data_IF_834855207542
#
_entry.id   IF_834855207542
#
_cell.length_a   1.000
_cell.length_b   1.000
_cell.length_c   1.000
_cell.angle_alpha   90.00
_cell.angle_beta   90.00
_cell.angle_gamma   90.00
#
_symmetry.space_group_name_H-M   'P 1'
#
loop_
_entity.id
_entity.type
_entity.pdbx_description
1 polymer ?
#
# COMPACT_ATOMS: atom_id res chain seq x y z
N UNK A 1 -8.41 21.46 -52.36
CA UNK A 1 -8.28 21.02 -51.11
C UNK A 1 -7.89 21.99 -49.49
N UNK A 2 -7.38 23.32 -50.10
CA UNK A 2 -7.06 24.47 -49.40
C UNK A 2 -8.27 25.43 -48.74
N UNK A 3 -9.08 24.81 -49.52
CA UNK A 3 -10.49 25.80 -48.97
C UNK A 3 -11.31 24.93 -48.01
N UNK A 4 -11.11 23.71 -47.44
CA UNK A 4 -11.81 22.64 -46.56
C UNK A 4 -11.41 22.66 -44.93
N UNK A 5 -10.35 23.14 -44.65
CA UNK A 5 -9.68 23.60 -43.65
C UNK A 5 -9.99 24.53 -42.99
N UNK A 6 -10.20 25.65 -44.16
CA UNK A 6 -10.44 26.87 -43.58
C UNK A 6 -11.73 27.39 -42.47
N UNK A 7 -12.88 26.57 -43.38
CA UNK A 7 -14.02 26.28 -42.83
C UNK A 7 -14.45 25.66 -41.00
N UNK A 8 -13.44 24.94 -41.01
CA UNK A 8 -13.40 24.76 -39.59
C UNK A 8 -12.85 25.38 -38.65
N UNK A 9 -12.21 26.51 -38.71
CA UNK A 9 -11.60 27.21 -37.76
C UNK A 9 -13.11 28.14 -37.46
N UNK A 10 -14.03 28.02 -37.62
CA UNK A 10 -15.46 29.73 -38.07
C UNK A 10 -16.26 29.44 -37.13
N UNK A 11 -16.51 28.19 -35.98
CA UNK A 11 -17.51 28.19 -35.45
C UNK A 11 -17.33 27.74 -34.05
N UNK A 12 -16.22 27.73 -33.37
CA UNK A 12 -16.09 27.58 -32.04
C UNK A 12 -15.41 28.70 -31.54
N UNK A 13 -15.69 30.18 -31.11
CA UNK A 13 -15.05 30.88 -30.15
C UNK A 13 -14.32 30.26 -28.62
N UNK A 14 -12.96 30.02 -28.72
CA UNK A 14 -12.90 29.96 -27.39
C UNK A 14 -13.18 31.22 -26.60
N UNK A 15 -13.92 30.40 -25.55
CA UNK A 15 -14.32 31.61 -24.11
C UNK A 15 -12.60 32.72 -23.69
N UNK A 16 -12.90 34.11 -23.69
CA UNK A 16 -12.33 34.54 -23.16
C UNK A 16 -11.41 34.53 -21.51
N UNK A 17 -12.35 33.81 -20.69
CA UNK A 17 -11.51 33.35 -19.48
C UNK A 17 -10.70 32.14 -19.68
N UNK A 18 -10.65 30.83 -21.08
CA UNK A 18 -10.26 29.77 -21.00
C UNK A 18 -8.62 30.20 -21.73
N UNK A 19 -8.65 31.56 -22.63
CA UNK A 19 -7.41 31.88 -23.59
C UNK A 19 -6.91 32.66 -22.04
N UNK A 20 -7.77 33.56 -21.13
CA UNK A 20 -6.45 33.97 -20.61
C UNK A 20 -6.18 33.23 -19.29
N UNK A 21 -6.83 32.21 -19.23
CA UNK A 21 -5.68 31.41 -17.83
C UNK A 21 -4.65 30.28 -18.70
N UNK A 22 -4.76 30.17 -20.06
CA UNK A 22 -3.77 29.29 -20.78
C UNK A 22 -2.92 30.41 -21.55
N UNK A 23 -2.93 31.46 -21.53
CA UNK A 23 -1.84 32.65 -21.81
C UNK A 23 -0.52 32.50 -21.02
N UNK A 24 -0.77 32.32 -19.32
CA UNK A 24 0.71 32.11 -18.66
C UNK A 24 1.07 31.08 -18.65
N UNK A 25 0.44 29.70 -19.39
CA UNK A 25 0.91 28.27 -18.76
C UNK A 25 1.54 27.84 -20.41
N UNK A 26 1.27 28.62 -21.45
CA UNK A 26 1.18 28.32 -23.20
C UNK A 26 2.42 27.69 -23.48
N UNK A 27 3.45 27.73 -22.74
CA UNK A 27 4.66 27.27 -23.22
C UNK A 27 4.94 25.63 -22.27
N UNK A 28 4.42 25.83 -21.72
CA UNK A 28 4.22 24.53 -20.70
C UNK A 28 2.88 23.65 -21.24
N UNK A 29 3.46 22.58 -22.00
CA UNK A 29 2.37 21.33 -22.38
C UNK A 29 1.47 20.89 -21.44
N UNK A 30 2.47 20.16 -20.29
CA UNK A 30 2.00 19.55 -18.94
C UNK A 30 1.12 20.45 -18.10
N UNK A 31 1.26 21.68 -18.00
CA UNK A 31 0.72 22.57 -17.27
C UNK A 31 -1.00 22.58 -18.44
N UNK A 32 -0.84 23.07 -19.41
CA UNK A 32 -1.92 23.16 -20.65
C UNK A 32 -2.71 22.24 -20.54
N UNK A 33 -2.03 20.71 -21.10
CA UNK A 33 -2.99 19.97 -20.73
C UNK A 33 -3.73 19.37 -19.43
N UNK A 34 -2.92 19.87 -18.30
CA UNK A 34 -3.66 19.55 -16.89
C UNK A 34 -4.89 20.52 -17.15
N UNK A 35 -4.54 21.70 -17.16
CA UNK A 35 -5.91 23.02 -17.48
C UNK A 35 -7.40 21.86 -18.33
N UNK A 36 -6.71 21.79 -19.34
CA UNK A 36 -7.40 21.37 -20.48
C UNK A 36 -8.49 19.76 -19.59
N UNK A 37 -7.77 19.29 -19.04
CA UNK A 37 -8.70 17.85 -18.22
C UNK A 37 -9.33 18.51 -16.98
N UNK A 38 -8.94 19.36 -16.44
CA UNK A 38 -9.90 19.95 -15.36
C UNK A 38 -10.64 20.96 -16.06
N UNK A 39 -10.90 21.49 -16.81
CA UNK A 39 -12.05 22.81 -17.58
C UNK A 39 -12.78 21.69 -18.01
N UNK A 40 -12.79 20.12 -19.04
CA UNK A 40 -13.33 19.80 -18.99
C UNK A 40 -14.41 18.73 -18.43
N UNK A 41 -13.72 17.87 -16.81
CA UNK A 41 -13.94 17.80 -15.97
C UNK A 41 -15.00 18.36 -14.78
N UNK A 42 -14.75 19.25 -14.97
CA UNK A 42 -15.46 20.36 -13.85
C UNK A 42 -16.46 21.15 -14.60
N UNK A 43 -16.43 21.33 -15.64
CA UNK A 43 -17.69 21.74 -16.63
C UNK A 43 -19.19 20.99 -17.00
N UNK A 44 -18.58 20.19 -17.24
CA UNK A 44 -19.51 18.72 -17.41
C UNK A 44 -20.37 17.85 -16.62
N UNK A 45 -19.85 18.55 -15.41
CA UNK A 45 -19.89 17.83 -13.65
C UNK A 45 -20.38 16.56 -13.79
N UNK A 46 -19.08 16.03 -14.43
CA UNK A 46 -19.20 14.28 -14.55
C UNK A 46 -18.34 13.91 -13.29
N UNK A 47 -17.30 14.43 -12.64
CA UNK A 47 -16.94 14.39 -11.57
C UNK A 47 -16.85 15.24 -10.21
N UNK A 48 -18.10 15.00 -9.47
CA UNK A 48 -18.40 15.37 -8.17
C UNK A 48 -17.63 14.46 -7.57
N UNK A 49 -16.03 14.81 -7.19
CA UNK A 49 -15.39 14.26 -6.07
C UNK A 49 -15.91 13.85 -4.99
N UNK A 50 -16.42 14.77 -4.16
CA UNK A 50 -17.46 14.73 -3.23
C UNK A 50 -18.44 13.46 -3.51
N UNK A 51 -18.54 12.91 -4.60
CA UNK A 51 -19.70 11.86 -4.21
C UNK A 51 -18.82 10.36 -4.70
N UNK A 52 -17.43 10.72 -4.83
CA UNK A 52 -16.50 9.48 -5.52
C UNK A 52 -16.71 8.48 -4.16
N UNK A 53 -17.48 7.59 -3.71
CA UNK A 53 -17.21 6.97 -2.36
C UNK A 53 -16.52 5.45 -2.87
N UNK A 54 -15.35 5.30 -2.63
CA UNK A 54 -14.71 4.05 -2.26
C UNK A 54 -15.34 3.03 -1.40
N UNK A 55 -15.50 1.88 -2.42
CA UNK A 55 -16.29 0.76 -1.80
C UNK A 55 -15.88 -0.18 -0.92
N UNK A 56 -14.64 -0.38 -0.92
CA UNK A 56 -13.34 -0.86 -0.13
C UNK A 56 -12.58 -0.10 0.23
N UNK A 57 -11.52 -0.62 1.06
CA UNK A 57 -10.27 0.06 1.79
C UNK A 57 -9.55 -0.30 0.09
N UNK A 58 -9.70 -1.02 -0.52
CA UNK A 58 -8.64 -0.92 -1.85
C UNK A 58 -9.77 -0.95 -3.03
N UNK A 59 -9.28 -0.58 -4.47
CA UNK A 59 -9.63 -0.61 -5.48
C UNK A 59 -10.48 -1.85 -6.04
N UNK A 60 -11.70 -2.37 -6.51
CA UNK A 60 -12.00 -3.76 -7.13
C UNK A 60 -11.42 -3.59 -8.60
N UNK A 61 -11.35 -4.49 -8.72
CA UNK A 61 -10.90 -5.01 -10.82
C UNK A 61 -12.09 -4.83 -10.79
N UNK A 62 -12.09 -4.81 -12.47
CA UNK A 62 -12.91 -4.74 -13.17
C UNK A 62 -13.80 -5.90 -13.86
N UNK A 63 -12.91 -7.21 -13.46
CA UNK A 63 -12.69 -8.50 -13.92
C UNK A 63 -14.46 -9.00 -13.39
N UNK A 64 -15.28 -9.27 -13.93
CA UNK A 64 -16.56 -9.97 -13.82
C UNK A 64 -16.50 -11.17 -12.85
N UNK A 65 -15.55 -11.87 -12.91
CA UNK A 65 -14.89 -13.54 -12.09
C UNK A 65 -14.95 -13.17 -10.41
N UNK A 66 -14.19 -11.50 -10.38
CA UNK A 66 -14.13 -11.29 -9.05
C UNK A 66 -14.85 -10.41 -8.32
N UNK A 67 -16.01 -10.10 -9.03
CA UNK A 67 -16.92 -9.26 -8.45
C UNK A 67 -17.64 -9.32 -7.32
N UNK A 68 -17.18 -10.58 -6.82
CA UNK A 68 -17.99 -10.99 -5.16
C UNK A 68 -16.25 -10.92 -3.93
N UNK A 69 -15.26 -10.63 -4.75
CA UNK A 69 -14.32 -10.79 -3.64
C UNK A 69 -13.96 -9.41 -2.72
N UNK A 70 -14.39 -9.65 -1.58
CA UNK A 70 -14.17 -8.74 -0.43
C UNK A 70 -13.71 -9.08 0.22
N UNK A 71 -12.71 -10.19 0.40
CA UNK A 71 -11.62 -9.94 1.60
C UNK A 71 -10.18 -10.12 0.59
N UNK A 72 -9.05 -9.54 1.21
CA UNK A 72 -7.62 -9.73 0.57
C UNK A 72 -6.79 -9.61 1.90
N UNK A 73 -5.61 -10.15 1.52
CA UNK A 73 -4.61 -10.09 2.25
C UNK A 73 -3.59 -8.35 2.70
N UNK A 74 -3.32 -7.48 3.44
CA UNK A 74 -3.30 -6.46 3.78
C UNK A 74 -1.02 -6.48 3.69
N UNK A 75 -0.66 -7.58 3.40
CA UNK A 75 0.56 -7.87 2.40
C UNK A 75 1.08 -6.79 1.13
N UNK A 76 -0.44 -7.00 0.42
CA UNK A 76 -0.69 -6.70 -0.70
C UNK A 76 -0.96 -5.44 -0.92
N UNK A 77 -1.81 -4.47 0.38
CA UNK A 77 -1.95 -3.21 -0.06
C UNK A 77 -1.33 -2.60 -0.83
N UNK A 78 0.05 -2.10 -0.81
CA UNK A 78 1.04 -1.44 -1.69
C UNK A 78 1.37 -1.94 -2.51
N UNK A 79 0.92 -3.31 -2.78
CA UNK A 79 1.28 -3.60 -4.58
C UNK A 79 0.19 -4.61 -4.93
N UNK A 80 -0.77 -3.47 -5.21
CA UNK A 80 -2.17 -4.35 -5.24
C UNK A 80 -2.13 -5.04 -7.21
N UNK A 81 -1.43 -4.59 -8.29
CA UNK A 81 -1.32 -4.91 -9.37
C UNK A 81 -0.20 -6.37 -9.28
N UNK A 82 0.63 -6.80 -8.85
CA UNK A 82 0.98 -8.03 -8.35
C UNK A 82 0.13 -9.05 -7.78
N UNK A 83 -0.49 -8.45 -6.83
CA UNK A 83 -1.81 -9.16 -6.69
C UNK A 83 -2.68 -9.79 -7.53
N UNK A 84 -3.21 -8.88 -8.00
CA UNK A 84 -4.04 -9.08 -9.37
C UNK A 84 -3.37 -10.26 -10.11
N UNK A 85 -2.07 -10.27 -10.24
CA UNK A 85 -1.50 -10.61 -11.50
C UNK A 85 -0.94 -12.32 -11.27
N UNK A 86 -0.87 -12.53 -9.71
CA UNK A 86 -0.93 -13.96 -8.96
C UNK A 86 -1.90 -14.65 -8.44
N UNK A 87 -3.37 -13.77 -8.41
CA UNK A 87 -4.42 -14.54 -8.16
C UNK A 87 -5.09 -14.61 -9.37
N UNK A 88 -4.81 -14.44 -10.49
CA UNK A 88 -5.44 -14.09 -11.87
C UNK A 88 -6.14 -15.53 -12.20
N UNK A 89 -5.38 -16.88 -11.79
CA UNK A 89 -5.86 -18.45 -12.09
C UNK A 89 -6.58 -18.65 -11.12
N UNK A 90 -7.01 -17.99 -10.35
CA UNK A 90 -8.20 -18.64 -8.96
C UNK A 90 -9.40 -19.08 -9.62
N UNK A 91 -10.11 -19.98 -9.73
CA UNK A 91 -11.46 -20.47 -9.95
C UNK A 91 -12.28 -19.60 -8.77
N UNK A 92 -12.01 -19.78 -7.72
CA UNK A 92 -13.14 -18.82 -6.64
C UNK A 92 -12.13 -17.69 -6.13
N UNK A 93 -12.64 -16.96 -5.81
CA UNK A 93 -11.97 -15.45 -5.05
C UNK A 93 -12.55 -15.61 -3.65
N UNK A 94 -12.25 -15.12 -2.28
CA UNK A 94 -12.63 -14.93 -1.17
C UNK A 94 -13.92 -14.43 -1.29
N UNK A 95 -14.79 -14.24 -0.54
CA UNK A 95 -15.93 -13.59 -0.05
C UNK A 95 -16.53 -14.35 1.14
N UNK A 96 -16.48 -12.91 1.87
CA UNK A 96 -17.12 -13.11 3.44
C UNK A 96 -15.87 -13.63 4.72
N UNK A 97 -15.53 -14.75 5.08
CA UNK A 97 -14.33 -15.19 5.79
C UNK A 97 -13.44 -15.81 4.94
N UNK A 98 -12.19 -15.26 5.36
CA UNK A 98 -10.58 -16.24 4.37
C UNK A 98 -10.86 -17.66 4.40
N UNK A 99 -11.51 -18.24 5.77
CA UNK A 99 -11.30 -19.72 5.90
C UNK A 99 -12.06 -20.41 5.78
N UNK A 100 -13.54 -19.53 5.20
CA UNK A 100 -14.67 -20.15 4.99
C UNK A 100 -14.07 -20.72 3.46
N UNK A 101 -13.21 -20.14 2.73
CA UNK A 101 -12.42 -19.93 1.18
C UNK A 101 -11.28 -21.58 1.08
N UNK A 102 -12.22 -22.88 1.07
CA UNK A 102 -11.16 -23.90 0.74
C UNK A 102 -10.68 -23.76 -0.33
N UNK A 103 -9.96 -22.62 -0.57
CA UNK A 103 -9.58 -22.96 -2.28
C UNK A 103 -7.66 -23.94 -2.05
N UNK A 104 -6.97 -24.94 -1.97
CA UNK A 104 -5.80 -25.04 -2.48
C UNK A 104 -4.88 -23.91 -2.84
N UNK A 105 -5.09 -22.92 -3.62
CA UNK A 105 -4.76 -21.56 -3.99
C UNK A 105 -4.43 -20.81 -3.25
N UNK A 106 -4.84 -20.48 -2.10
CA UNK A 106 -4.68 -19.93 -0.82
C UNK A 106 -3.56 -19.96 -0.20
N UNK A 107 -3.20 -21.51 -0.05
CA UNK A 107 -1.81 -22.12 0.71
C UNK A 107 -1.03 -22.08 -0.61
N UNK A 108 -1.24 -22.16 -1.72
CA UNK A 108 -0.59 -22.37 -2.99
C UNK A 108 -0.21 -20.39 -3.27
N UNK A 109 -0.52 -19.50 -2.46
CA UNK A 109 0.53 -18.33 -2.49
C UNK A 109 1.65 -17.62 -1.74
N UNK A 110 2.07 -18.95 -0.72
CA UNK A 110 3.73 -19.42 -0.17
C UNK A 110 4.19 -19.94 -1.53
N UNK A 111 4.19 -20.75 -2.69
CA UNK A 111 5.04 -21.11 -3.44
C UNK A 111 4.59 -20.36 -4.40
N UNK A 112 5.80 -20.92 -6.02
CA UNK A 112 5.21 -20.34 -7.14
C UNK A 112 5.82 -18.39 -7.64
N UNK A 113 7.23 -18.80 -8.72
CA UNK A 113 7.38 -18.54 -9.93
C UNK A 113 6.93 -16.93 -9.88
N UNK A 114 7.78 -16.55 -10.97
CA UNK A 114 8.67 -15.40 -11.32
C UNK A 114 7.72 -14.86 -12.37
N UNK A 115 6.74 -13.98 -12.39
CA UNK A 115 6.32 -13.59 -13.11
C UNK A 115 7.00 -11.65 -13.28
N UNK A 116 7.49 -11.66 -14.02
CA UNK A 116 9.00 -10.29 -15.25
C UNK A 116 7.88 -9.31 -14.51
N UNK A 117 8.55 -8.16 -13.50
CA UNK A 117 8.63 -7.15 -13.13
C UNK A 117 8.95 -6.14 -14.25
N UNK A 118 7.15 -5.83 -14.62
CA UNK A 118 6.81 -4.35 -15.38
C UNK A 118 8.84 -3.56 -14.91
N UNK A 119 9.05 -2.81 -15.84
CA UNK A 119 10.25 -1.63 -16.33
C UNK A 119 9.89 -0.75 -14.82
N UNK A 120 10.88 -0.86 -13.79
CA UNK A 120 10.70 0.28 -12.57
C UNK A 120 10.66 1.40 -13.31
N UNK A 121 9.41 2.23 -12.71
CA UNK A 121 9.26 3.44 -13.34
C UNK A 121 11.52 4.54 -12.75
N UNK A 122 11.48 5.30 -13.78
CA UNK A 122 12.18 6.03 -13.69
C UNK A 122 12.68 7.21 -12.15
N UNK A 123 11.77 7.53 -12.38
CA UNK A 123 11.63 8.08 -10.35
C UNK A 123 12.04 7.25 -9.54
N UNK A 124 11.94 6.06 -9.18
CA UNK A 124 12.56 5.12 -8.26
C UNK A 124 13.82 4.91 -8.43
N UNK A 125 14.21 4.83 -9.66
CA UNK A 125 16.19 4.40 -9.72
C UNK A 125 16.26 5.81 -9.16
N UNK A 126 15.72 7.25 -9.96
CA UNK A 126 16.51 8.68 -9.64
C UNK A 126 16.59 8.56 -7.58
N UNK A 127 15.34 8.23 -7.10
CA UNK A 127 15.52 8.52 -5.71
C UNK A 127 15.84 7.37 -5.05
N UNK A 128 15.78 6.20 -5.54
CA UNK A 128 16.45 5.05 -4.61
C UNK A 128 17.77 4.63 -4.91
N UNK A 129 18.59 4.90 -5.85
CA UNK A 129 19.47 4.67 -6.68
C UNK A 129 21.10 5.61 -6.20
N UNK A 130 21.05 5.93 -5.31
CA UNK A 130 21.85 6.61 -5.06
C UNK A 130 22.76 5.77 -3.88
N UNK A 131 24.27 7.10 -4.23
CA UNK A 131 25.60 6.14 -3.65
C UNK A 131 24.80 6.00 -1.80
N UNK A 132 25.17 5.29 -1.19
CA UNK A 132 25.12 4.91 0.94
C UNK A 132 26.67 4.81 1.17
N UNK A 133 26.96 5.71 1.89
CA UNK A 133 28.43 5.31 2.44
C UNK A 133 27.47 4.69 3.58
N UNK A 134 26.73 4.71 4.63
CA UNK A 134 26.25 4.21 5.74
C UNK A 134 24.97 3.43 5.76
N UNK A 135 24.26 3.18 7.01
CA UNK A 135 23.51 2.18 7.58
C UNK A 135 22.45 3.75 7.77
N UNK A 136 22.98 4.67 8.43
CA UNK A 136 22.30 5.92 8.57
C UNK A 136 21.77 6.82 7.20
N UNK A 137 22.12 6.56 6.43
CA UNK A 137 21.69 6.79 5.18
C UNK A 137 20.49 6.08 4.56
N UNK A 138 20.27 4.41 5.13
CA UNK A 138 19.49 3.76 4.71
C UNK A 138 18.27 4.32 5.91
N UNK A 139 18.35 4.21 6.76
CA UNK A 139 17.63 5.07 7.97
C UNK A 139 17.16 6.11 7.47
N UNK A 140 17.66 7.31 7.06
CA UNK A 140 17.44 8.31 6.72
C UNK A 140 16.16 8.98 5.49
N UNK A 141 16.84 7.81 4.25
CA UNK A 141 15.78 7.34 2.84
C UNK A 141 14.12 7.25 3.36
N UNK A 142 14.38 5.58 4.21
CA UNK A 142 13.28 5.34 4.67
C UNK A 142 12.09 6.71 5.80
N UNK A 143 12.72 7.14 6.61
CA UNK A 143 12.13 8.14 7.20
C UNK A 143 11.71 9.19 6.23
N UNK A 144 12.71 10.03 5.04
CA UNK A 144 12.38 11.39 3.92
C UNK A 144 11.15 10.37 3.36
N UNK A 145 11.26 8.88 2.72
CA UNK A 145 9.56 8.66 2.48
C UNK A 145 8.41 8.75 3.00
N UNK A 146 8.84 8.38 4.57
CA UNK A 146 7.41 8.63 5.36
C UNK A 146 6.75 10.10 5.91
N UNK A 147 7.90 10.46 5.36
CA UNK A 147 7.42 12.29 5.68
C UNK A 147 7.09 12.65 4.35
N UNK A 148 7.11 11.66 3.14
CA UNK A 148 5.93 12.14 2.22
C UNK A 148 7.55 12.89 0.94
N UNK A 149 8.67 12.96 1.25
CA UNK A 149 9.76 13.70 0.56
C UNK A 149 10.55 13.06 -0.66
N UNK A 150 9.93 11.86 -0.24
CA UNK A 150 10.57 10.73 -1.76
C UNK A 150 8.77 10.13 -1.68
N UNK A 151 8.21 10.25 -2.89
CA UNK A 151 7.20 10.19 -3.39
C UNK A 151 7.03 8.53 -4.20
N UNK A 152 7.94 7.85 -4.27
CA UNK A 152 8.35 6.01 -4.59
C UNK A 152 8.68 5.51 -3.53
N UNK A 153 8.83 4.14 -3.49
CA UNK A 153 9.10 3.18 -2.55
C UNK A 153 8.97 1.58 -3.37
N UNK A 154 10.49 0.93 -2.80
CA UNK A 154 10.85 -0.19 -3.75
C UNK A 154 9.41 -1.36 -3.49
N UNK A 155 9.16 -1.28 -1.97
CA UNK A 155 8.04 -2.01 -1.66
C UNK A 155 6.65 -1.95 -1.91
N UNK A 156 6.29 -0.59 -2.65
CA UNK A 156 4.91 -0.05 -3.21
C UNK A 156 5.22 -0.02 -4.76
N UNK A 157 3.61 0.06 -5.25
CA UNK A 157 3.22 0.11 -6.73
C UNK A 157 2.50 1.80 -7.13
N UNK A 158 2.22 1.67 -5.56
CA UNK A 158 1.07 3.22 -5.39
C UNK A 158 2.09 4.31 -5.36
N UNK A 159 1.87 5.61 -6.17
CA UNK A 159 2.26 6.18 -6.21
C UNK A 159 1.99 7.74 -5.21
N UNK A 160 2.80 7.91 -4.34
CA UNK A 160 2.93 8.70 -2.72
C UNK A 160 2.62 8.24 -1.73
N UNK A 161 2.02 9.13 -0.77
CA UNK A 161 1.53 8.72 0.50
C UNK A 161 0.56 8.37 0.69
N UNK A 162 -0.07 7.43 1.50
CA UNK A 162 -1.48 7.17 1.34
C UNK A 162 -2.13 8.04 2.20
N UNK A 163 -3.15 8.55 2.48
CA UNK A 163 -3.49 10.04 3.41
C UNK A 163 -3.95 9.32 4.43
N UNK A 164 -4.09 8.01 4.75
CA UNK A 164 -4.38 7.60 6.35
C UNK A 164 -2.63 6.84 6.95
N UNK A 165 -1.70 7.78 6.45
CA UNK A 165 -0.06 7.21 6.76
C UNK A 165 0.53 8.52 7.31
N UNK A 166 -0.55 9.80 6.24
CA UNK A 166 -0.30 10.99 7.26
C UNK A 166 -0.93 11.33 8.35
N UNK A 167 -1.16 10.64 8.89
CA UNK A 167 -1.81 10.29 10.49
C UNK A 167 -0.59 9.95 11.49
N UNK A 168 0.04 8.94 10.96
CA UNK A 168 1.33 8.61 11.69
C UNK A 168 2.45 8.71 11.45
N UNK A 169 3.02 9.46 10.03
CA UNK A 169 4.16 9.94 9.49
C UNK A 169 5.08 9.92 10.54
N UNK A 170 5.37 10.84 10.89
CA UNK A 170 6.41 11.35 12.63
C UNK A 170 6.42 10.25 12.91
N UNK A 171 5.80 9.32 13.70
CA UNK A 171 6.32 8.44 14.47
C UNK A 171 6.85 7.05 13.57
N UNK A 172 6.42 6.85 12.21
CA UNK A 172 6.87 6.12 11.54
C UNK A 172 8.48 6.74 10.95
N UNK A 173 8.58 7.94 11.10
CA UNK A 173 10.25 8.61 10.62
C UNK A 173 10.60 8.03 11.82
N UNK A 174 10.75 7.95 13.02
CA UNK A 174 11.21 8.28 14.13
C UNK A 174 11.62 6.29 14.44
N UNK A 175 10.23 5.82 13.85
CA UNK A 175 10.78 3.99 14.06
C UNK A 175 11.49 3.60 12.80
N UNK A 176 11.71 4.35 11.60
CA UNK A 176 13.03 4.22 11.19
C UNK A 176 14.20 4.67 11.24
N UNK A 177 14.59 6.36 12.08
CA UNK A 177 15.93 6.65 12.72
C UNK A 177 16.28 5.18 13.49
N UNK A 178 15.23 4.82 14.45
CA UNK A 178 15.57 3.64 15.65
C UNK A 178 15.79 2.24 14.67
N UNK A 179 16.13 2.36 13.36
CA UNK A 179 16.42 1.09 12.69
C UNK A 179 15.54 -0.18 12.38
N UNK A 180 13.84 0.14 12.74
CA UNK A 180 12.95 -0.43 11.99
C UNK A 180 12.67 -0.57 10.85
N UNK A 181 12.90 -0.60 9.40
CA UNK A 181 12.56 -0.05 7.86
C UNK A 181 11.20 -0.41 7.81
N UNK A 182 10.61 0.52 7.59
CA UNK A 182 9.34 -0.06 7.67
C UNK A 182 8.65 0.41 6.12
N UNK A 183 7.77 -0.95 5.51
CA UNK A 183 7.53 -0.98 4.33
C UNK A 183 5.94 -0.90 4.13
N UNK A 184 5.18 -1.34 5.06
CA UNK A 184 3.67 -0.90 5.31
C UNK A 184 3.17 -0.36 6.87
N UNK A 185 2.35 -0.02 6.56
CA UNK A 185 1.23 0.18 8.28
C UNK A 185 -0.02 0.41 7.84
N UNK A 186 -0.99 0.75 8.71
CA UNK A 186 -1.89 1.28 9.15
C UNK A 186 -2.26 1.67 10.79
N UNK A 187 -2.98 2.84 10.62
CA UNK A 187 -3.09 3.68 11.57
C UNK A 187 -4.11 2.97 12.58
N UNK A 188 -4.28 3.05 13.82
CA UNK A 188 -5.65 2.48 14.42
C UNK A 188 -7.18 3.19 14.68
N UNK A 189 -7.82 2.51 14.33
CA UNK A 189 -9.31 3.42 14.01
C UNK A 189 -10.31 2.65 14.64
N UNK A 190 -11.14 3.66 15.43
CA UNK A 190 -12.65 3.02 16.21
C UNK A 190 -13.57 3.61 16.09
N UNK A 191 -14.01 3.22 15.47
CA UNK A 191 -15.62 3.82 14.57
C UNK A 191 -15.80 4.87 14.33
N UNK A 192 -14.58 4.79 13.42
CA UNK A 192 -14.79 6.26 12.27
C UNK A 192 -15.82 6.37 11.66
N UNK A 193 -16.41 7.69 10.88
CA UNK A 193 -17.61 7.38 10.19
C UNK A 193 -17.15 6.67 8.60
N UNK A 194 -18.02 6.36 8.16
CA UNK A 194 -17.51 5.33 6.82
C UNK A 194 -17.54 6.18 5.35
N UNK A 195 -17.51 7.41 5.69
CA UNK A 195 -18.13 8.58 4.66
C UNK A 195 -16.55 9.46 5.10
N UNK A 196 -15.98 9.11 5.88
CA UNK A 196 -14.40 10.05 6.37
C UNK A 196 -13.56 10.08 4.88
N UNK A 197 -12.85 10.90 5.00
CA UNK A 197 -11.72 11.06 3.82
C UNK A 197 -10.48 10.21 3.47
N UNK A 198 -10.66 10.28 5.23
CA UNK A 198 -9.35 9.60 5.55
C UNK A 198 -9.03 8.50 5.46
N UNK A 199 -10.07 7.05 5.75
CA UNK A 199 -10.42 6.00 6.21
C UNK A 199 -11.70 5.50 6.31
N UNK A 200 -12.91 6.34 6.03
CA UNK A 200 -13.90 5.77 5.28
C UNK A 200 -14.06 5.35 4.17
N UNK A 201 -15.14 4.27 4.18
CA UNK A 201 -14.84 3.50 2.69
C UNK A 201 -16.81 2.91 2.56
N UNK A 202 -17.61 2.53 1.60
CA UNK A 202 -19.07 2.23 1.60
C UNK A 202 -20.03 2.91 1.39
N UNK A 203 -19.70 4.54 1.42
CA UNK A 203 -20.33 5.64 1.55
C UNK A 203 -21.02 5.52 2.95
N UNK A 204 -21.87 6.67 3.29
CA UNK A 204 -21.87 7.30 4.55
C UNK A 204 -23.22 6.20 5.46
N UNK A 205 -23.41 6.40 6.38
CA UNK A 205 -24.33 5.70 7.27
C UNK A 205 -23.48 4.36 7.94
N UNK A 206 -21.95 3.92 7.87
CA UNK A 206 -21.70 3.03 9.02
C UNK A 206 -20.41 3.54 9.93
N UNK A 207 -19.69 2.73 10.24
CA UNK A 207 -18.81 3.07 10.95
C UNK A 207 -17.27 1.67 10.55
N UNK A 208 -16.25 2.36 10.87
CA UNK A 208 -15.02 1.62 10.31
C UNK A 208 -14.25 1.39 11.31
N UNK A 209 -13.25 0.23 11.04
CA UNK A 209 -12.05 0.40 12.40
C UNK A 209 -10.99 -0.47 12.04
N UNK A 210 -9.96 -0.11 12.50
CA UNK A 210 -8.91 -0.80 11.73
C UNK A 210 -8.16 -1.00 13.23
N UNK A 211 -7.14 -1.86 13.59
CA UNK A 211 -6.10 -2.41 14.13
C UNK A 211 -4.12 -1.94 13.80
N UNK A 212 -4.15 -1.26 14.79
CA UNK A 212 -2.94 -0.69 14.39
C UNK A 212 -1.99 -1.79 13.91
N UNK A 213 -1.21 -1.88 12.42
CA UNK A 213 -0.58 -2.60 12.25
C UNK A 213 0.50 -1.71 11.66
N UNK A 214 1.75 -2.75 11.69
CA UNK A 214 3.05 -2.29 10.96
C UNK A 214 3.85 -3.63 10.71
N UNK A 215 4.64 -3.58 9.42
CA UNK A 215 5.33 -4.33 8.90
C UNK A 215 6.58 -3.79 8.19
N UNK A 216 8.16 -4.46 9.07
CA UNK A 216 8.72 -3.71 8.93
C UNK A 216 10.36 -4.49 8.83
N UNK A 217 11.76 -4.34 8.58
CA UNK A 217 12.90 -4.90 8.37
C UNK A 217 13.47 -4.66 9.64
N UNK A 218 14.30 -5.50 10.77
CA UNK A 218 14.85 -4.91 11.73
C UNK A 218 16.36 -6.44 11.54
N UNK A 219 17.39 -5.95 13.07
CA UNK A 219 18.17 -6.87 12.86
C UNK A 219 17.58 -8.07 13.86
N UNK A 220 18.65 -8.70 13.86
CA UNK A 220 18.60 -9.73 15.03
C UNK A 220 18.41 -9.43 16.25
N UNK A 221 19.47 -8.69 16.88
CA UNK A 221 18.87 -8.07 18.32
C UNK A 221 18.25 -7.12 18.64
N UNK A 222 17.71 -5.94 17.30
CA UNK A 222 16.70 -5.10 17.46
C UNK A 222 15.69 -6.20 17.64
N UNK A 223 15.44 -7.36 16.43
CA UNK A 223 14.02 -8.02 16.94
C UNK A 223 14.04 -8.71 18.53
N UNK A 224 14.98 -9.35 18.90
CA UNK A 224 15.42 -10.38 20.38
C UNK A 224 14.84 -8.98 21.18
N UNK A 225 14.97 -7.92 21.11
CA UNK A 225 14.48 -6.63 21.82
C UNK A 225 13.05 -6.41 21.65
N UNK A 226 12.63 -6.60 20.75
CA UNK A 226 11.37 -5.97 20.33
C UNK A 226 10.36 -7.15 21.12
N UNK A 227 10.68 -8.81 21.18
CA UNK A 227 10.33 -9.94 21.47
C UNK A 227 9.88 -10.02 22.83
N UNK A 228 11.33 -9.46 23.74
CA UNK A 228 11.02 -9.30 25.31
C UNK A 228 10.08 -8.11 25.37
N UNK A 229 10.29 -7.33 24.76
CA UNK A 229 9.54 -5.85 25.30
C UNK A 229 7.58 -6.66 25.31
N UNK A 230 7.44 -6.84 23.60
CA UNK A 230 6.08 -7.48 23.79
C UNK A 230 6.07 -8.97 24.85
N UNK A 231 6.67 -9.43 25.90
CA UNK A 231 6.07 -10.54 26.54
C UNK A 231 5.14 -9.21 28.16
N UNK A 232 5.62 -8.26 27.32
CA UNK A 232 4.98 -6.65 28.88
C UNK A 232 3.69 -6.70 28.10
N UNK A 233 3.18 -6.57 26.99
CA UNK A 233 2.16 -6.50 25.82
C UNK A 233 1.16 -7.12 25.68
N UNK A 234 0.21 -8.29 26.39
CA UNK A 234 -0.37 -9.27 26.10
C UNK A 234 -1.21 -9.04 24.39
N UNK A 235 -1.73 -7.91 24.13
CA UNK A 235 -2.72 -7.68 23.31
C UNK A 235 -1.78 -7.54 22.04
N UNK A 236 -0.55 -7.84 22.20
CA UNK A 236 0.13 -7.44 20.94
C UNK A 236 0.33 -9.00 20.38
N UNK A 237 0.05 -8.70 18.85
CA UNK A 237 0.83 -9.96 17.61
C UNK A 237 1.63 -9.86 17.06
N UNK A 238 2.56 -10.40 16.96
CA UNK A 238 3.79 -10.01 16.44
C UNK A 238 4.26 -11.43 15.56
N UNK A 239 5.00 -11.63 14.64
CA UNK A 239 5.37 -12.74 13.27
C UNK A 239 6.90 -12.37 13.03
N UNK A 240 7.61 -13.27 13.15
CA UNK A 240 9.16 -12.52 12.42
C UNK A 240 9.75 -13.86 11.42
N UNK A 241 9.98 -13.20 10.68
CA UNK A 241 10.74 -14.44 9.48
C UNK A 241 12.26 -13.63 9.05
N UNK A 242 13.22 -14.85 8.98
CA UNK A 242 14.30 -14.41 8.20
C UNK A 242 14.29 -14.86 6.85
N UNK A 243 15.60 -14.79 6.23
CA UNK A 243 15.73 -15.49 4.76
C UNK A 243 15.93 -17.19 5.11
N UNK A 244 16.55 -17.40 6.00
CA UNK A 244 16.53 -18.96 6.17
C UNK A 244 15.20 -19.19 6.58
N UNK A 245 13.87 -18.69 6.70
CA UNK A 245 12.82 -18.98 7.09
C UNK A 245 12.81 -19.53 8.51
N UNK A 246 13.62 -18.79 8.98
CA UNK A 246 13.14 -19.09 10.48
C UNK A 246 12.05 -18.01 11.49
N UNK A 247 10.93 -18.64 12.00
CA UNK A 247 9.70 -18.25 12.27
C UNK A 247 9.71 -18.13 13.51
N UNK A 248 9.75 -16.83 14.20
CA UNK A 248 9.27 -16.41 15.49
C UNK A 248 8.36 -15.50 15.99
N UNK A 249 7.06 -16.44 16.55
CA UNK A 249 5.78 -15.96 16.37
C UNK A 249 5.54 -15.91 17.88
N UNK A 250 4.17 -14.86 18.56
CA UNK A 250 3.60 -15.12 19.58
C UNK A 250 2.22 -15.98 19.19
N UNK A 251 1.48 -16.51 17.79
CA UNK A 251 0.48 -16.84 17.53
C UNK A 251 0.77 -18.00 17.10
N UNK A 252 -0.27 -18.90 16.87
CA UNK A 252 -0.27 -19.87 16.14
C UNK A 252 -0.17 -20.29 14.47
N UNK A 253 0.19 -21.22 13.47
CA UNK A 253 0.62 -21.21 12.38
C UNK A 253 -0.26 -21.16 11.58
N UNK A 254 -1.56 -21.03 11.79
CA UNK A 254 -3.06 -21.24 10.96
C UNK A 254 -3.84 -20.09 11.80
N UNK A 255 -3.06 -19.47 12.54
CA UNK A 255 -4.37 -18.11 13.12
C UNK A 255 -4.36 -17.07 12.24
N UNK A 256 -5.49 -16.42 11.78
CA UNK A 256 -6.02 -15.36 10.76
C UNK A 256 -6.53 -14.37 11.77
N UNK A 257 -5.84 -13.14 11.38
CA UNK A 257 -5.68 -11.90 11.95
C UNK A 257 -6.70 -10.83 11.30
N UNK A 258 -7.61 -10.24 11.66
CA UNK A 258 -9.08 -9.31 10.58
C UNK A 258 -8.18 -7.81 11.20
N UNK A 259 -7.59 -7.05 10.13
CA UNK A 259 -7.31 -5.88 10.93
C UNK A 259 -7.84 -4.55 10.64
N UNK A 260 -8.88 -4.65 9.37
CA UNK A 260 -9.78 -3.36 9.29
C UNK A 260 -11.01 -3.93 9.24
N UNK A 261 -12.30 -3.50 9.71
CA UNK A 261 -13.99 -3.98 9.22
C UNK A 261 -14.93 -3.15 9.30
N UNK A 262 -15.84 -3.53 8.73
CA UNK A 262 -16.69 -2.11 8.99
C UNK A 262 -17.95 -2.35 9.51
N UNK A 263 -18.64 -2.34 9.94
CA UNK A 263 -20.30 -2.01 10.82
C UNK A 263 -21.31 -1.37 9.99
N UNK A 264 -22.20 -1.80 8.97
CA UNK A 264 -23.31 -1.02 8.68
C UNK A 264 -24.48 -1.21 8.81
N UNK A 265 -25.67 -0.45 8.41
CA UNK A 265 -26.91 -0.88 8.83
C UNK A 265 -27.49 -2.09 8.26
N UNK A 266 -28.60 -3.20 9.05
CA UNK A 266 -28.92 -4.36 8.56
C UNK A 266 -28.13 -4.76 7.49
N UNK A 267 -27.25 -4.96 7.83
CA UNK A 267 -25.30 -5.34 6.95
C UNK A 267 -24.98 -6.76 7.71
N UNK A 268 -24.30 -7.88 7.29
CA UNK A 268 -23.58 -8.43 8.39
C UNK A 268 -22.25 -7.41 8.27
N UNK A 269 -21.38 -8.03 9.28
CA UNK A 269 -20.04 -7.08 9.28
C UNK A 269 -19.31 -7.29 7.80
N UNK A 270 -18.67 -6.45 7.33
CA UNK A 270 -18.77 -6.02 5.80
C UNK A 270 -17.05 -6.10 5.77
N UNK A 271 -16.37 -7.04 4.74
CA UNK A 271 -14.72 -7.04 4.13
C UNK A 271 -13.83 -6.08 4.99
N UNK A 272 -12.65 -7.52 4.89
CA UNK A 272 -11.79 -7.54 5.51
C UNK A 272 -10.41 -7.11 5.00
N UNK A 273 -9.54 -6.39 5.59
CA UNK A 273 -8.08 -6.72 5.46
C UNK A 273 -7.96 -7.42 6.23
N UNK A 274 -7.48 -8.67 5.82
CA UNK A 274 -6.92 -9.52 6.73
C UNK A 274 -4.66 -9.23 6.67
N UNK A 275 -4.72 -9.88 8.17
CA UNK A 275 -3.38 -10.93 8.32
C UNK A 275 -3.39 -12.02 8.25
N UNK A 276 -2.62 -12.29 7.02
CA UNK A 276 -2.61 -13.95 6.58
C UNK A 276 -1.17 -14.57 7.97
N UNK A 277 -1.68 -15.67 8.05
CA UNK A 277 -1.19 -16.86 8.93
C UNK A 277 0.75 -16.85 9.03
N UNK A 278 1.15 -17.05 10.32
CA UNK A 278 2.35 -16.64 9.98
C UNK A 278 3.09 -17.80 8.57
N UNK A 279 2.61 -18.83 8.64
CA UNK A 279 3.06 -19.72 7.77
C UNK A 279 3.39 -19.30 5.88
N UNK A 280 2.53 -17.96 5.41
CA UNK A 280 2.78 -17.19 4.46
C UNK A 280 3.90 -16.96 4.91
N UNK A 281 4.22 -16.23 5.26
CA UNK A 281 5.37 -15.25 6.04
C UNK A 281 6.93 -15.49 5.47
N UNK A 282 7.42 -16.47 5.07
CA UNK A 282 8.23 -17.29 4.30
C UNK A 282 7.99 -16.81 2.86
N UNK A 283 6.78 -17.21 1.86
CA UNK A 283 6.04 -16.79 1.19
C UNK A 283 6.26 -14.95 1.00
N UNK A 284 6.16 -14.25 1.78
CA UNK A 284 6.42 -13.05 1.60
C UNK A 284 7.65 -12.36 1.73
N UNK A 285 8.44 -13.20 2.94
CA UNK A 285 9.82 -12.67 2.32
C UNK A 285 10.77 -13.61 1.39
N UNK A 286 10.29 -14.16 0.82
CA UNK A 286 10.33 -14.82 -1.01
C UNK A 286 9.93 -14.03 -2.12
N UNK A 287 8.82 -13.29 -2.20
CA UNK A 287 8.16 -12.47 -2.32
C UNK A 287 9.12 -10.97 -2.69
N UNK A 288 9.42 -10.60 -1.64
CA UNK A 288 9.69 -9.34 -1.43
C UNK A 288 11.18 -9.43 -2.05
N UNK A 289 12.09 -10.78 -2.07
CA UNK A 289 13.20 -10.68 -2.83
C UNK A 289 13.43 -10.69 -4.45
N UNK A 290 12.26 -11.65 -4.61
CA UNK A 290 12.02 -11.84 -6.29
C UNK A 290 11.77 -11.14 -7.04
N UNK A 291 10.45 -9.77 -6.38
CA UNK A 291 9.96 -9.08 -6.67
C UNK A 291 11.20 -7.79 -6.99
N UNK A 292 12.21 -8.12 -6.58
CA UNK A 292 13.64 -6.98 -6.53
C UNK A 292 14.88 -7.32 -7.29
N UNK A 293 14.96 -9.14 -7.51
CA UNK A 293 16.17 -9.34 -8.45
C UNK A 293 15.37 -9.15 -9.98
N UNK A 294 14.02 -9.40 -10.16
CA UNK A 294 13.54 -9.20 -11.77
C UNK A 294 13.53 -8.15 -12.78
N UNK A 295 13.81 -6.72 -12.04
CA UNK A 295 13.98 -5.49 -12.40
C UNK A 295 14.97 -4.60 -12.37
N UNK A 296 16.39 -4.82 -12.26
CA UNK A 296 17.73 -4.30 -11.97
C UNK A 296 18.50 -5.26 -12.53
N UNK A 297 19.56 -4.64 -13.50
CA UNK A 297 21.34 -5.21 -13.68
C UNK A 297 21.89 -5.79 -12.64
N UNK A 298 22.24 -6.72 -12.98
CA UNK A 298 22.79 -7.72 -11.47
C UNK A 298 23.83 -6.47 -10.63
N UNK A 299 24.50 -5.26 -11.18
CA UNK A 299 24.89 -4.68 -10.74
C UNK A 299 24.75 -3.50 -10.52
N UNK A 300 23.24 -3.63 -10.33
CA UNK A 300 22.28 -1.96 -9.67
C UNK A 300 21.40 -2.64 -8.43
N UNK A 301 21.78 -3.79 -7.95
CA UNK A 301 20.99 -4.26 -6.79
C UNK A 301 21.19 -3.01 -5.76
N UNK A 302 19.99 -2.75 -5.65
CA UNK A 302 20.15 -1.18 -4.35
C UNK A 302 20.62 -1.85 -2.97
N UNK A 303 21.86 -0.90 -2.39
CA UNK A 303 22.28 -1.99 -1.18
C UNK A 303 21.32 -1.54 -0.37
N UNK A 304 20.27 -0.75 -0.06
CA UNK A 304 19.13 -1.00 0.70
C UNK A 304 18.51 -2.58 1.05
N UNK A 305 18.24 -2.89 -0.21
CA UNK A 305 17.77 -4.20 -0.72
C UNK A 305 18.82 -5.35 0.01
N UNK A 306 20.03 -5.32 -0.16
CA UNK A 306 20.88 -6.69 0.03
C UNK A 306 20.52 -6.03 1.83
N UNK A 307 21.05 -4.84 2.12
CA UNK A 307 20.80 -4.78 4.15
C UNK A 307 19.19 -5.31 4.15
N UNK A 308 18.17 -5.20 3.75
CA UNK A 308 17.20 -4.99 4.41
C UNK A 308 17.09 -7.03 4.14
N UNK A 309 17.56 -7.73 3.54
CA UNK A 309 17.26 -9.36 3.08
C UNK A 309 18.33 -10.21 4.06
N UNK A 310 19.17 -9.13 4.92
CA UNK A 310 19.98 -9.64 5.73
C UNK A 310 19.65 -9.56 7.04
N UNK A 311 18.16 -8.88 7.36
CA UNK A 311 17.06 -8.91 8.26
C UNK A 311 16.01 -9.93 8.74
N UNK A 312 15.55 -9.79 9.50
CA UNK A 312 14.20 -10.34 9.72
C UNK A 312 13.38 -8.97 9.53
N UNK A 313 12.10 -9.78 8.80
CA UNK A 313 10.71 -9.18 8.56
C UNK A 313 10.05 -9.51 9.88
N UNK A 314 9.51 -8.85 9.85
CA UNK A 314 8.62 -8.35 11.38
C UNK A 314 7.36 -7.95 11.04
N UNK A 315 6.10 -8.57 11.38
CA UNK A 315 5.41 -7.90 11.46
C UNK A 315 4.32 -7.37 12.85
N UNK A 316 3.78 -6.54 13.20
CA UNK A 316 3.26 -6.42 14.46
C UNK A 316 1.78 -5.81 14.43
N UNK A 317 0.40 -6.51 15.17
CA UNK A 317 -0.27 -6.06 15.14
C UNK A 317 -0.56 -5.97 16.51
N UNK A 318 -1.81 -4.77 17.20
CA UNK A 318 -2.42 -4.77 18.50
C UNK A 318 -3.41 -4.85 18.50
N UNK A 319 -4.03 -5.40 19.08
CA UNK A 319 -5.74 -4.90 19.35
C UNK A 319 -6.03 -3.72 20.37
N UNK A 320 -4.59 -3.02 20.73
CA UNK A 320 -5.04 -1.78 21.76
C UNK A 320 -5.07 -0.59 20.61
N UNK A 321 -5.62 0.60 21.44
CA UNK A 321 -5.44 2.01 20.63
C UNK A 321 -4.18 2.60 20.13
N UNK A 322 -2.87 1.83 20.83
CA UNK A 322 -1.43 2.91 21.20
C UNK A 322 -0.22 2.15 20.48
N UNK A 323 -0.41 1.85 19.28
CA UNK A 323 1.10 0.83 18.88
C UNK A 323 2.12 1.84 18.64
N UNK A 324 1.87 2.76 18.15
CA UNK A 324 3.05 3.39 17.68
C UNK A 324 3.09 4.35 18.86
N UNK A 325 2.63 4.85 19.80
CA UNK A 325 3.18 5.60 21.42
C UNK A 325 3.94 4.80 22.04
N UNK A 326 3.88 3.49 22.21
CA UNK A 326 4.43 2.33 22.75
C UNK A 326 5.88 2.07 22.55
N UNK A 327 5.43 1.80 20.43
CA UNK A 327 7.28 1.68 20.11
C UNK A 327 7.97 2.81 19.64
N UNK A 328 7.42 3.97 20.19
CA UNK A 328 8.45 5.05 19.85
C UNK A 328 8.78 5.36 21.15
N UNK A 329 8.41 5.03 22.14
CA UNK A 329 9.15 5.02 23.74
C UNK A 329 10.43 4.33 23.68
#
# INVERSE_FOLDING_TARGET
MATTLALLSLVIQIPAEVTAALEPIKDNEEAVRAYGIHLGTENLGLIDESKITRSLPWRHPTNVFRAKEDVRPIFWANRPKSYISRTLSWEQYPHGRWEDSCNPSYRALADYQFMRARARDKKLHDEWATPLNSIEDILEKFKKHCLGKLKSSPWSELDGLQPETKIINEQLGKINLKGFLTINSQPAVNGERSDSPSVGWRGPGGYVYQKAYLEFFCSTDKLQVLVDKCKSFPLITYMAVNKGGTLVSNVGTNDVNVVTWGVFPAKQISNQLLLIPPASMCGRMRLLKSGLEVGLPCTQRMIHLENCLKRYLVTILSAERLLFGQLGR
#
